data_IF_012330830857
#
_entry.id   IF_012330830857
#
_cell.length_a   1.000
_cell.length_b   1.000
_cell.length_c   1.000
_cell.angle_alpha   90.00
_cell.angle_beta   90.00
_cell.angle_gamma   90.00
#
_symmetry.space_group_name_H-M   'P 1'
#
loop_
_entity.id
_entity.type
_entity.pdbx_description
1 polymer ?
#
# COMPACT_ATOMS: atom_id res chain seq x y z
N UNK A 1 6.72 -13.99 3.48
CA UNK A 1 5.52 -14.64 4.58
C UNK A 1 4.74 -13.29 4.59
N UNK A 2 3.14 -13.22 4.73
CA UNK A 2 2.29 -12.63 4.95
C UNK A 2 2.07 -11.98 5.98
N UNK A 3 2.90 -12.71 7.31
CA UNK A 3 2.21 -11.81 8.75
C UNK A 3 1.98 -10.63 8.60
N UNK A 4 2.11 -9.75 7.79
CA UNK A 4 2.56 -7.87 7.62
C UNK A 4 0.95 -7.89 7.23
N UNK A 5 0.38 -8.45 5.90
CA UNK A 5 -0.87 -8.65 5.52
C UNK A 5 -2.33 -9.03 6.50
N UNK A 6 -2.01 -9.90 7.74
CA UNK A 6 -2.70 -10.11 8.74
C UNK A 6 -2.42 -9.02 9.96
N UNK A 7 -1.69 -8.04 9.55
CA UNK A 7 -1.98 -7.14 10.95
C UNK A 7 -3.00 -6.00 10.94
N UNK A 8 -3.59 -5.86 11.70
CA UNK A 8 -4.85 -5.19 11.89
C UNK A 8 -4.46 -3.05 11.53
N UNK A 9 -5.45 -3.17 10.40
CA UNK A 9 -5.09 -1.27 9.73
C UNK A 9 -5.61 -0.08 11.27
N UNK A 10 -3.94 0.63 11.19
CA UNK A 10 -4.64 1.34 12.17
C UNK A 10 -6.18 2.56 12.25
N UNK A 11 -6.85 2.72 13.00
CA UNK A 11 -8.02 3.09 13.25
C UNK A 11 -7.93 4.52 12.08
N UNK A 12 -6.97 5.55 12.18
CA UNK A 12 -7.32 6.84 10.98
C UNK A 12 -6.91 6.35 9.64
N UNK A 13 -6.71 4.97 9.24
CA UNK A 13 -7.01 4.53 8.07
C UNK A 13 -7.65 4.06 7.65
N UNK A 14 -8.73 3.55 8.51
CA UNK A 14 -10.13 2.74 8.92
C UNK A 14 -11.27 3.93 8.82
N UNK A 15 -10.75 4.96 8.92
CA UNK A 15 -11.84 6.24 9.32
C UNK A 15 -11.75 6.73 7.75
N UNK A 16 -10.64 6.79 6.97
CA UNK A 16 -10.22 7.32 5.60
C UNK A 16 -10.93 6.54 4.66
N UNK A 17 -11.21 5.66 4.85
CA UNK A 17 -11.87 4.42 3.85
C UNK A 17 -13.53 4.57 4.31
N UNK A 18 -13.79 5.37 5.21
CA UNK A 18 -15.03 4.92 6.23
C UNK A 18 -15.69 3.54 6.49
N UNK A 19 -14.72 2.82 7.16
CA UNK A 19 -14.82 1.79 7.38
C UNK A 19 -14.98 1.71 8.92
N UNK A 20 -16.37 1.08 9.53
CA UNK A 20 -16.14 1.44 11.06
C UNK A 20 -15.89 0.26 11.87
N UNK A 21 -15.65 -0.94 10.93
CA UNK A 21 -15.36 -2.39 11.81
C UNK A 21 -13.34 -2.66 11.34
N UNK A 22 -13.10 -3.09 12.55
CA UNK A 22 -11.45 -3.43 12.30
C UNK A 22 -11.12 -4.28 10.98
N UNK A 23 -10.02 -4.45 10.91
CA UNK A 23 -9.76 -4.75 8.98
C UNK A 23 -8.09 -4.99 9.32
N UNK A 24 -8.08 -6.41 8.88
CA UNK A 24 -6.59 -6.10 8.72
C UNK A 24 -6.16 -5.59 7.05
N UNK A 25 -4.95 -5.34 6.81
CA UNK A 25 -3.99 -4.87 5.06
C UNK A 25 -4.73 -5.65 3.98
N UNK A 26 -4.68 -7.27 4.42
CA UNK A 26 -5.08 -8.26 3.33
C UNK A 26 -6.72 -7.91 3.10
N UNK A 27 -7.44 -7.41 4.12
CA UNK A 27 -8.84 -6.66 3.81
C UNK A 27 -9.25 -5.73 2.77
N UNK A 28 -7.99 -4.79 3.21
CA UNK A 28 -8.08 -3.50 2.81
C UNK A 28 -7.17 -3.75 1.23
N UNK A 29 -6.45 -4.46 1.03
CA UNK A 29 -5.81 -4.18 -0.23
C UNK A 29 -6.79 -5.46 -1.31
N UNK A 30 -7.49 -5.80 -0.55
CA UNK A 30 -8.87 -7.24 -1.45
C UNK A 30 -9.58 -6.07 -1.74
N UNK A 31 -10.40 -5.48 -0.79
CA UNK A 31 -11.19 -4.50 -1.56
C UNK A 31 -10.75 -3.41 -2.29
N UNK A 32 -9.61 -3.06 -2.41
CA UNK A 32 -9.13 -2.01 -3.51
C UNK A 32 -8.94 -2.73 -4.54
N UNK A 33 -8.24 -3.80 -4.72
CA UNK A 33 -7.94 -4.64 -5.98
C UNK A 33 -10.01 -4.50 -6.86
N UNK A 34 -10.45 -4.86 -5.83
CA UNK A 34 -12.27 -4.97 -6.33
C UNK A 34 -12.66 -3.81 -7.22
N UNK A 35 -11.74 -2.54 -6.81
CA UNK A 35 -12.21 -1.34 -7.16
C UNK A 35 -11.17 -1.09 -8.58
N UNK A 36 -10.24 -1.87 -8.60
CA UNK A 36 -9.28 -1.39 -9.99
C UNK A 36 -8.04 -0.86 -9.57
N UNK A 37 -7.28 -1.14 -8.53
CA UNK A 37 -6.35 -0.47 -8.19
C UNK A 37 -4.94 -2.24 -7.47
N UNK A 38 -3.91 -2.17 -7.95
CA UNK A 38 -3.14 -3.00 -7.48
C UNK A 38 -2.14 -2.15 -6.72
N UNK A 39 -2.07 -2.69 -5.16
CA UNK A 39 -0.64 -1.99 -4.50
C UNK A 39 0.49 -2.91 -4.44
N UNK A 40 1.57 -3.06 -4.71
CA UNK A 40 2.94 -3.56 -4.47
C UNK A 40 3.81 -3.21 -3.22
N UNK A 41 4.27 -3.96 -2.43
CA UNK A 41 5.17 -3.03 -1.24
C UNK A 41 5.96 -4.03 -1.11
N UNK A 42 7.55 -3.53 -1.66
CA UNK A 42 9.08 -4.49 -1.62
C UNK A 42 9.78 -3.68 -0.57
N UNK A 43 10.40 -5.00 -0.56
CA UNK A 43 11.77 -3.86 0.45
C UNK A 43 13.04 -3.09 -0.58
N UNK A 44 13.41 -2.07 -0.41
CA UNK A 44 13.78 -1.02 -1.30
C UNK A 44 15.42 -1.61 -1.64
N UNK A 45 15.75 -1.69 -2.48
CA UNK A 45 17.59 -2.10 -2.80
C UNK A 45 18.22 -0.72 -3.18
N UNK A 46 19.75 -0.90 -2.76
CA UNK A 46 20.49 -0.12 -2.89
C UNK A 46 21.29 -0.32 -3.69
N UNK A 47 21.13 -0.29 -5.32
CA UNK A 47 21.94 -0.53 -6.33
C UNK A 47 23.70 -0.49 -6.20
N UNK A 48 23.94 0.60 -5.74
CA UNK A 48 25.33 1.38 -5.47
C UNK A 48 26.09 0.47 -3.99
N UNK A 49 25.36 0.18 -2.90
CA UNK A 49 26.02 -0.60 -1.90
C UNK A 49 25.49 -2.08 -2.66
N UNK A 50 24.76 -2.59 -2.76
CA UNK A 50 24.45 -3.77 -3.38
C UNK A 50 23.78 -5.09 -2.20
N UNK A 51 22.92 -4.00 -1.81
CA UNK A 51 21.96 -4.48 -0.53
C UNK A 51 20.56 -3.91 -0.19
N UNK A 52 19.85 -4.60 0.28
CA UNK A 52 18.73 -3.96 0.99
C UNK A 52 18.45 -3.32 1.58
N UNK A 53 17.98 -1.77 2.00
CA UNK A 53 18.13 -0.92 2.71
C UNK A 53 17.29 -1.03 3.98
N UNK A 54 16.76 -0.63 4.82
CA UNK A 54 15.84 -0.46 5.89
C UNK A 54 14.14 0.04 5.51
N UNK A 55 14.38 0.79 4.49
CA UNK A 55 12.54 1.09 3.56
C UNK A 55 12.28 0.44 2.97
N UNK A 56 10.93 0.69 2.64
CA UNK A 56 10.37 -0.06 1.62
C UNK A 56 9.76 0.64 0.13
N UNK A 57 9.59 -0.14 -0.48
CA UNK A 57 9.20 1.03 -1.87
C UNK A 57 8.01 0.44 -2.36
N UNK A 58 6.77 1.07 -2.36
CA UNK A 58 5.61 0.73 -2.92
C UNK A 58 4.76 1.47 -4.09
N UNK A 59 3.62 0.96 -4.73
CA UNK A 59 3.29 1.39 -6.37
C UNK A 59 1.92 0.60 -6.39
N UNK A 60 1.61 1.91 -6.57
CA UNK A 60 -0.02 1.68 -7.13
C UNK A 60 -0.44 1.86 -8.54
N UNK A 61 -1.25 0.42 -8.86
CA UNK A 61 -1.35 0.83 -10.39
C UNK A 61 -3.15 0.93 -10.49
N UNK A 62 -3.51 1.70 -11.44
CA UNK A 62 -4.89 1.71 -11.69
C UNK A 62 -5.45 0.67 -13.02
N UNK A 63 -6.48 0.15 -13.24
CA UNK A 63 -6.72 -0.44 -14.16
C UNK A 63 -6.93 -0.06 -15.72
N UNK A 64 -7.92 1.64 -14.71
CA UNK A 64 -8.90 2.30 -15.43
C UNK A 64 -8.07 3.16 -16.50
N UNK A 65 -6.84 3.33 -15.57
CA UNK A 65 -5.99 4.69 -16.57
C UNK A 65 -4.52 4.23 -17.05
N UNK A 66 -4.35 4.25 -18.23
CA UNK A 66 -2.95 3.82 -19.06
C UNK A 66 -2.08 4.62 -17.96
N UNK A 67 -1.84 5.11 -17.23
CA UNK A 67 -1.04 5.96 -16.63
C UNK A 67 -0.30 4.91 -15.83
N UNK A 68 0.81 5.38 -15.65
CA UNK A 68 2.35 4.51 -14.98
C UNK A 68 1.70 4.84 -13.43
N UNK A 69 1.98 3.81 -12.61
CA UNK A 69 1.69 3.87 -11.15
C UNK A 69 2.52 4.63 -10.68
N UNK A 70 1.97 4.98 -9.31
CA UNK A 70 2.21 5.30 -8.45
C UNK A 70 3.21 4.79 -7.71
N UNK A 71 4.52 5.67 -7.70
CA UNK A 71 5.51 4.74 -6.41
C UNK A 71 5.93 5.85 -5.56
N UNK A 72 6.70 5.01 -4.28
CA UNK A 72 6.59 5.79 -3.37
C UNK A 72 7.80 5.06 -2.09
N UNK A 73 8.45 5.70 -1.34
CA UNK A 73 9.30 4.99 -0.63
C UNK A 73 9.00 5.46 0.83
N UNK A 74 9.24 4.44 1.71
CA UNK A 74 8.75 4.51 2.86
C UNK A 74 9.57 3.98 4.12
N UNK A 75 10.21 4.12 5.04
CA UNK A 75 10.96 3.81 6.43
C UNK A 75 10.29 2.77 7.01
N UNK A 76 8.74 1.85 6.74
CA UNK A 76 8.25 0.76 7.55
C UNK A 76 7.48 0.49 6.63
N UNK A 77 6.83 -0.68 6.15
CA UNK A 77 6.17 -1.48 5.84
C UNK A 77 4.91 -0.79 6.04
N UNK A 78 4.62 -0.72 7.60
CA UNK A 78 3.32 0.14 7.82
C UNK A 78 2.69 1.49 7.26
N UNK A 79 4.14 2.30 7.07
CA UNK A 79 4.12 3.58 6.70
C UNK A 79 3.71 3.25 4.62
N UNK A 80 4.55 2.30 4.20
CA UNK A 80 4.76 2.04 2.81
C UNK A 80 2.89 2.17 2.57
N UNK A 81 2.40 0.98 3.78
CA UNK A 81 1.28 0.24 3.12
C UNK A 81 0.14 1.83 3.40
N UNK A 82 0.52 2.19 4.21
CA UNK A 82 -0.76 3.37 4.46
C UNK A 82 -0.32 4.80 3.22
N UNK A 83 0.57 4.76 3.05
CA UNK A 83 0.94 5.95 1.88
C UNK A 83 0.00 5.30 0.61
N UNK A 84 0.40 4.21 0.44
CA UNK A 84 -0.11 3.29 -0.71
C UNK A 84 -1.98 3.16 -0.76
N UNK A 85 -2.51 3.45 0.23
CA UNK A 85 -3.86 3.32 0.85
C UNK A 85 -4.39 4.37 0.06
N UNK A 86 -3.70 5.53 0.77
CA UNK A 86 -4.26 7.05 0.15
C UNK A 86 -3.93 7.04 -0.61
N UNK A 87 -2.84 6.82 -1.66
CA UNK A 87 -2.61 7.19 -3.09
C UNK A 87 -3.85 6.30 -3.59
N UNK A 88 -4.54 5.08 -3.00
CA UNK A 88 -5.37 4.65 -4.40
C UNK A 88 -6.60 5.75 -3.81
N UNK A 89 -7.06 5.80 -2.65
CA UNK A 89 -8.17 6.75 -2.56
C UNK A 89 -7.85 8.14 -3.30
N UNK A 90 -6.91 9.00 -3.50
CA UNK A 90 -6.46 9.51 -4.52
C UNK A 90 -6.91 9.05 -5.93
N UNK A 91 -6.72 8.03 -5.92
CA UNK A 91 -6.46 7.84 -7.70
C UNK A 91 -8.35 7.50 -8.16
N UNK A 92 -9.18 6.90 -6.88
CA UNK A 92 -10.67 6.11 -7.08
C UNK A 92 -11.59 7.68 -6.99
N UNK A 93 -10.78 8.39 -6.48
CA UNK A 93 -11.67 9.61 -6.17
C UNK A 93 -12.37 10.74 -6.88
#
# INVERSE_FOLDING_TARGET
>A
MVKRFTAMVPQPVLTKLGWSNPATWAEVFDFLSDKGTLVSISRSYDFDKKCFTEGYDWQVDCEETLRMGEVGYASSWERAAEEAVMTCLEVLS
#
